data_IF_374397910072
#
_entry.id   IF_374397910072
#
_cell.length_a   1.000
_cell.length_b   1.000
_cell.length_c   1.000
_cell.angle_alpha   90.00
_cell.angle_beta   90.00
_cell.angle_gamma   90.00
#
_symmetry.space_group_name_H-M   'P 1'
#
loop_
_entity.id
_entity.type
_entity.pdbx_description
1 polymer ?
#
# COMPACT_ATOMS: atom_id res chain seq x y z
N UNK A 1 -14.75 30.28 24.08
CA UNK A 1 -15.64 30.32 22.88
C UNK A 1 -14.32 30.92 21.93
N UNK A 2 -13.16 31.91 21.94
CA UNK A 2 -12.21 32.61 20.80
C UNK A 2 -10.73 31.48 21.05
N UNK A 3 -10.47 30.40 22.09
CA UNK A 3 -9.54 29.64 22.54
C UNK A 3 -10.38 28.26 21.82
N UNK A 4 -11.90 27.99 21.80
CA UNK A 4 -12.02 26.68 21.06
C UNK A 4 -12.65 27.35 19.31
N UNK A 5 -12.43 28.64 18.91
CA UNK A 5 -11.99 28.06 17.51
C UNK A 5 -10.92 28.33 16.74
N UNK A 6 -9.69 28.88 17.64
CA UNK A 6 -8.25 28.25 17.93
C UNK A 6 -7.79 26.97 17.74
N UNK A 7 -8.62 26.34 18.00
CA UNK A 7 -8.94 24.77 18.18
C UNK A 7 -9.18 24.45 17.12
N UNK A 8 -10.01 24.69 16.68
CA UNK A 8 -10.75 24.39 15.34
C UNK A 8 -9.93 25.15 14.19
N UNK A 9 -9.62 25.95 14.49
CA UNK A 9 -9.15 26.31 13.36
C UNK A 9 -7.44 25.49 13.27
N UNK A 10 -6.79 25.64 14.32
CA UNK A 10 -5.62 25.03 13.97
C UNK A 10 -5.57 23.22 13.48
N UNK A 11 -6.75 22.42 13.72
CA UNK A 11 -7.13 21.76 13.47
C UNK A 11 -7.81 21.31 12.02
N UNK A 12 -8.46 22.27 11.55
CA UNK A 12 -8.75 22.32 10.24
C UNK A 12 -7.65 22.75 9.47
N UNK A 13 -6.58 23.74 9.54
CA UNK A 13 -5.06 24.09 9.15
C UNK A 13 -4.59 22.55 9.25
N UNK A 14 -4.31 21.67 10.64
CA UNK A 14 -3.39 20.22 10.02
C UNK A 14 -4.24 19.62 9.31
N UNK A 15 -5.65 19.32 9.14
CA UNK A 15 -5.86 18.32 8.34
C UNK A 15 -5.89 18.94 6.90
N UNK A 16 -6.06 19.97 6.73
CA UNK A 16 -6.04 20.82 5.45
C UNK A 16 -4.26 20.36 4.60
N UNK A 17 -3.19 20.75 5.40
CA UNK A 17 -2.19 19.81 5.07
C UNK A 17 -1.55 18.57 5.18
N UNK A 18 -2.17 17.75 5.70
CA UNK A 18 -2.28 16.21 6.03
C UNK A 18 -2.78 15.99 4.40
N UNK A 19 -3.77 16.22 3.94
CA UNK A 19 -4.60 16.28 2.66
C UNK A 19 -3.55 16.60 1.66
N UNK A 20 -3.11 17.77 1.33
CA UNK A 20 -2.23 18.03 0.74
C UNK A 20 -0.65 17.28 0.47
N UNK A 21 -0.39 16.74 1.82
CA UNK A 21 0.72 16.28 1.66
C UNK A 21 0.55 14.71 1.09
N UNK A 22 -0.55 13.91 1.26
CA UNK A 22 -1.20 12.80 1.40
C UNK A 22 -1.29 12.98 -0.55
N UNK A 23 -1.98 13.62 -1.47
CA UNK A 23 -1.85 14.11 -2.48
C UNK A 23 -0.30 13.78 -3.46
N UNK A 24 0.41 14.44 -2.37
CA UNK A 24 1.88 14.85 -3.30
C UNK A 24 2.11 13.56 -3.10
N UNK A 25 2.26 12.73 -1.91
CA UNK A 25 2.51 10.87 -1.99
C UNK A 25 1.69 10.26 -2.63
N UNK A 26 0.98 10.51 -3.09
CA UNK A 26 0.16 10.13 -3.89
C UNK A 26 0.43 10.05 -5.24
N UNK A 27 0.28 11.28 -5.93
CA UNK A 27 1.35 11.69 -7.01
C UNK A 27 2.65 10.99 -7.70
N UNK A 28 3.45 11.16 -6.53
CA UNK A 28 4.80 10.09 -6.33
C UNK A 28 4.71 9.24 -6.50
N UNK A 29 3.75 8.07 -5.70
CA UNK A 29 3.42 6.95 -5.98
C UNK A 29 3.21 6.13 -7.28
N UNK A 30 2.66 6.81 -8.31
CA UNK A 30 1.94 6.67 -9.25
C UNK A 30 3.36 6.75 -10.17
N UNK A 31 4.18 7.65 -10.16
CA UNK A 31 5.25 8.24 -10.93
C UNK A 31 5.80 7.06 -10.85
N UNK A 32 6.08 6.56 -9.64
CA UNK A 32 6.76 5.38 -9.41
C UNK A 32 6.48 4.31 -9.85
N UNK A 33 4.90 3.62 -9.50
CA UNK A 33 4.20 2.43 -9.93
C UNK A 33 3.75 2.42 -11.92
N UNK A 34 4.41 3.58 -12.07
CA UNK A 34 3.85 3.73 -13.98
C UNK A 34 5.87 3.43 -14.73
N UNK A 35 6.62 3.12 -13.77
CA UNK A 35 7.88 2.86 -14.76
C UNK A 35 8.36 4.17 -15.31
N UNK A 36 8.34 4.91 -14.72
CA UNK A 36 9.30 6.66 -15.19
C UNK A 36 10.99 6.76 -14.91
N UNK A 37 11.39 5.48 -14.64
CA UNK A 37 12.76 5.58 -14.79
C UNK A 37 13.56 5.57 -16.00
N UNK A 38 12.86 5.19 -16.57
CA UNK A 38 13.69 4.88 -18.23
C UNK A 38 13.04 5.85 -19.32
N UNK A 39 13.19 6.83 -19.00
CA UNK A 39 13.55 8.34 -20.48
C UNK A 39 14.25 7.42 -21.48
N UNK A 40 15.25 6.62 -21.79
CA UNK A 40 15.63 5.78 -22.96
C UNK A 40 16.07 4.74 -23.31
N UNK A 41 14.73 3.44 -22.33
CA UNK A 41 14.46 2.00 -22.67
C UNK A 41 13.51 1.53 -22.82
N UNK A 42 12.94 2.05 -23.49
CA UNK A 42 11.62 1.52 -24.54
C UNK A 42 11.91 1.23 -25.73
N UNK A 43 12.81 0.38 -25.85
CA UNK A 43 13.15 -0.40 -27.02
C UNK A 43 12.24 -1.67 -26.86
N UNK A 44 11.36 -1.64 -27.27
CA UNK A 44 10.24 -2.60 -27.74
C UNK A 44 11.00 -4.23 -27.42
N UNK A 45 10.24 -4.87 -26.82
CA UNK A 45 10.76 -6.24 -26.32
C UNK A 45 10.53 -6.99 -27.40
N UNK A 46 10.33 -6.53 -28.47
CA UNK A 46 9.56 -7.36 -29.51
C UNK A 46 10.40 -7.18 -31.05
N UNK A 47 11.93 -7.42 -30.91
CA UNK A 47 12.08 -7.65 -32.29
C UNK A 47 11.82 -8.64 -32.94
N UNK A 48 10.96 -9.11 -34.10
CA UNK A 48 10.16 -9.95 -34.75
C UNK A 48 11.51 -9.29 -36.15
N UNK A 49 12.90 -10.41 -35.86
CA UNK A 49 13.29 -10.50 -37.29
C UNK A 49 12.69 -11.56 -37.92
N UNK A 50 11.90 -11.59 -39.39
CA UNK A 50 11.85 -12.48 -40.91
C UNK A 50 13.19 -12.90 -41.07
N UNK A 51 13.22 -14.40 -40.57
CA UNK A 51 14.38 -15.43 -41.84
C UNK A 51 13.44 -15.50 -42.56
N UNK A 52 14.31 -15.62 -44.53
CA UNK A 52 13.91 -15.66 -45.82
C UNK A 52 12.88 -16.91 -45.75
N UNK A 53 12.69 -17.96 -45.01
CA UNK A 53 12.06 -19.02 -45.00
C UNK A 53 10.53 -19.03 -44.42
N UNK A 54 10.00 -17.33 -43.37
CA UNK A 54 8.91 -17.15 -43.30
C UNK A 54 8.22 -18.37 -41.79
N UNK A 55 9.48 -18.37 -40.72
CA UNK A 55 9.20 -19.00 -39.39
C UNK A 55 9.10 -17.48 -38.53
N UNK A 56 8.36 -17.52 -37.70
CA UNK A 56 8.27 -16.39 -36.59
C UNK A 56 8.80 -17.08 -35.30
N UNK A 57 10.10 -16.65 -34.86
CA UNK A 57 10.27 -16.97 -33.42
C UNK A 57 10.55 -15.92 -33.15
N UNK A 58 9.96 -16.13 -31.73
CA UNK A 58 9.74 -14.80 -30.63
C UNK A 58 10.79 -14.90 -29.70
N UNK A 59 11.71 -14.42 -28.86
CA UNK A 59 12.58 -15.16 -28.03
C UNK A 59 12.00 -13.81 -26.88
N UNK A 60 11.75 -13.91 -25.77
CA UNK A 60 11.62 -13.06 -24.95
C UNK A 60 12.79 -13.86 -23.35
N UNK A 61 13.85 -12.61 -22.94
CA UNK A 61 14.45 -12.78 -22.11
C UNK A 61 15.22 -14.03 -22.26
N UNK A 62 15.39 -14.89 -22.87
CA UNK A 62 16.71 -15.46 -22.81
C UNK A 62 17.31 -16.48 -21.33
N UNK A 63 15.89 -16.85 -20.88
CA UNK A 63 15.77 -18.40 -19.68
C UNK A 63 14.49 -18.18 -20.07
N UNK A 64 14.68 -19.05 -19.93
CA UNK A 64 12.93 -20.44 -19.42
C UNK A 64 13.04 -20.20 -17.79
N UNK A 65 11.90 -19.01 -17.99
CA UNK A 65 11.92 -19.21 -15.96
C UNK A 65 10.57 -18.84 -16.13
N UNK A 66 9.47 -20.17 -16.14
CA UNK A 66 8.41 -20.12 -15.68
C UNK A 66 7.22 -18.86 -14.85
N UNK A 67 6.49 -17.99 -15.39
CA UNK A 67 6.76 -16.64 -15.16
C UNK A 67 5.80 -17.18 -13.87
N UNK A 68 5.16 -17.70 -13.25
CA UNK A 68 4.01 -18.44 -12.63
C UNK A 68 5.06 -17.84 -10.89
N UNK A 69 5.82 -18.10 -10.80
CA UNK A 69 7.14 -18.31 -9.39
C UNK A 69 7.00 -16.92 -8.60
N UNK A 70 7.11 -16.02 -10.02
CA UNK A 70 7.39 -14.63 -9.50
C UNK A 70 6.13 -13.89 -8.57
N UNK A 71 5.11 -14.35 -9.25
CA UNK A 71 3.48 -13.50 -8.50
C UNK A 71 3.68 -13.90 -7.39
N UNK A 72 3.52 -15.47 -7.27
CA UNK A 72 3.25 -16.24 -5.72
C UNK A 72 4.15 -15.47 -4.39
N UNK A 73 5.86 -15.40 -4.54
CA UNK A 73 6.45 -15.12 -3.90
C UNK A 73 6.35 -13.15 -3.20
N UNK A 74 5.68 -12.91 -4.42
CA UNK A 74 6.20 -11.17 -4.32
C UNK A 74 4.38 -11.64 -3.13
N UNK A 75 2.98 -12.14 -3.05
CA UNK A 75 2.06 -12.15 -2.41
C UNK A 75 2.20 -12.64 -1.13
N UNK A 76 3.30 -13.96 -1.09
CA UNK A 76 3.65 -14.14 0.38
C UNK A 76 4.53 -13.17 1.24
N UNK A 77 4.89 -12.19 0.38
CA UNK A 77 5.85 -11.33 0.89
C UNK A 77 5.01 -9.86 1.39
N UNK A 78 4.17 -10.02 0.68
CA UNK A 78 2.76 -8.58 1.26
C UNK A 78 2.30 -9.79 2.44
N UNK A 79 1.66 -10.50 2.29
CA UNK A 79 0.59 -11.16 3.20
C UNK A 79 1.66 -11.44 5.08
N UNK A 80 2.87 -11.87 4.75
CA UNK A 80 3.87 -11.52 5.92
C UNK A 80 4.15 -10.50 6.63
N UNK A 81 4.11 -9.35 5.85
CA UNK A 81 4.39 -8.20 6.33
C UNK A 81 3.25 -7.03 6.04
N UNK A 82 1.92 -7.28 6.30
CA UNK A 82 1.07 -6.89 6.69
C UNK A 82 0.37 -7.07 7.39
N UNK A 83 0.48 -8.48 7.63
CA UNK A 83 -0.31 -9.39 9.18
C UNK A 83 0.39 -8.93 10.17
N UNK A 84 2.11 -8.57 10.14
CA UNK A 84 2.22 -8.28 11.54
C UNK A 84 1.76 -6.83 11.84
N UNK A 85 2.09 -6.14 10.67
CA UNK A 85 2.13 -4.55 11.26
C UNK A 85 0.21 -4.85 11.40
N UNK A 86 -0.82 -4.93 10.72
CA UNK A 86 -1.61 -4.54 11.10
C UNK A 86 -2.59 -5.21 12.74
N UNK A 87 -2.21 -6.79 12.58
CA UNK A 87 -2.15 -7.25 13.59
C UNK A 87 -1.74 -6.66 15.08
N UNK A 88 -0.45 -6.47 14.71
CA UNK A 88 -0.13 -5.50 16.15
C UNK A 88 -0.41 -4.63 16.75
N UNK A 89 -1.44 -3.47 15.85
CA UNK A 89 -1.87 -2.47 15.36
C UNK A 89 -3.55 -2.95 16.01
N UNK A 90 -4.06 -3.61 15.67
CA UNK A 90 -5.14 -4.28 15.63
C UNK A 90 -5.48 -5.02 17.30
N UNK A 91 -4.62 -5.67 17.49
CA UNK A 91 -4.25 -6.00 19.45
C UNK A 91 -4.38 -5.14 20.00
N UNK A 92 -3.72 -3.82 19.58
CA UNK A 92 -3.83 -2.45 20.77
C UNK A 92 -5.24 -1.85 20.89
N UNK A 93 -5.96 -1.92 19.81
CA UNK A 93 -7.34 -1.56 19.68
C UNK A 93 -7.75 -2.54 20.04
N UNK A 94 -7.98 -3.85 20.19
CA UNK A 94 -8.67 -4.67 21.12
C UNK A 94 -8.35 -4.75 22.34
N UNK A 95 -7.47 -4.62 22.66
CA UNK A 95 -6.72 -4.40 24.32
C UNK A 95 -7.34 -3.39 25.17
N UNK A 96 -7.74 -1.88 24.22
CA UNK A 96 -8.36 -1.14 24.83
C UNK A 96 -10.03 -1.19 24.70
N UNK A 97 -10.80 -1.80 23.73
CA UNK A 97 -12.24 -2.14 23.65
C UNK A 97 -12.00 -3.09 24.80
N UNK A 98 -11.31 -4.01 24.97
CA UNK A 98 -11.72 -5.10 25.87
C UNK A 98 -11.52 -4.14 27.11
N UNK A 99 -10.62 -3.40 27.72
CA UNK A 99 -10.61 -2.23 28.87
C UNK A 99 -11.57 -1.55 29.29
N UNK A 100 -12.55 -0.97 27.70
CA UNK A 100 -13.67 -0.79 28.18
C UNK A 100 -14.67 -0.87 28.78
N UNK A 101 -14.77 -2.26 28.06
CA UNK A 101 -16.03 -3.21 28.27
C UNK A 101 -16.13 -4.05 29.36
N UNK A 102 -14.72 -4.46 29.69
CA UNK A 102 -14.61 -4.83 31.33
C UNK A 102 -15.07 -3.69 32.80
N UNK A 103 -14.47 -2.57 32.24
CA UNK A 103 -15.39 -1.21 33.20
C UNK A 103 -15.96 -1.29 33.38
N UNK A 104 -17.20 -0.86 31.82
CA UNK A 104 -18.12 -1.05 31.93
C UNK A 104 -19.30 -2.17 32.45
N UNK A 105 -18.91 -3.27 32.07
CA UNK A 105 -19.51 -4.38 32.99
C UNK A 105 -19.04 -4.44 34.49
N UNK A 106 -17.96 -4.39 34.94
CA UNK A 106 -17.62 -4.14 36.27
C UNK A 106 -18.58 -2.65 37.06
N UNK A 107 -18.78 -1.26 36.17
CA UNK A 107 -19.98 -0.56 36.71
C UNK A 107 -21.07 -0.92 36.77
N UNK A 108 -21.78 -2.13 35.96
CA UNK A 108 -23.16 -2.47 35.84
C UNK A 108 -23.62 -3.17 37.34
N UNK A 109 -22.43 -4.27 37.26
CA UNK A 109 -22.71 -5.29 37.89
C UNK A 109 -22.41 -4.80 39.56
N UNK A 110 -21.84 -3.77 39.75
CA UNK A 110 -21.54 -2.94 40.61
C UNK A 110 -22.72 -2.33 41.55
N UNK A 111 -23.82 -2.22 40.45
CA UNK A 111 -25.23 -0.82 40.82
C UNK A 111 -26.11 -1.87 40.78
N UNK A 112 -26.16 -3.32 40.46
CA UNK A 112 -27.10 -4.63 40.66
C UNK A 112 -26.72 -4.92 41.96
#
# INVERSE_FOLDING_TARGET
>A
MKMFTLKCLVLAVALFLGVLIGMQYANDGIVETKGAQHKDAFSAPVKVSEDDEGNIEATVLGKDVEGKTLKEKKEKLEEMKAYNFFSSIGKTIAGLVEGITNKLLDFLSSLI
#
